data_IF_116328974157
#
_entry.id   IF_116328974157
#
_cell.length_a   1.000
_cell.length_b   1.000
_cell.length_c   1.000
_cell.angle_alpha   90.00
_cell.angle_beta   90.00
_cell.angle_gamma   90.00
#
_symmetry.space_group_name_H-M   'P 1'
#
loop_
_entity.id
_entity.type
_entity.pdbx_description
1 polymer ?
#
# COMPACT_ATOMS: atom_id res chain seq x y z
N UNK A 1 6.64 15.15 -3.19
CA UNK A 1 7.08 14.07 -3.07
C UNK A 1 6.53 12.76 -2.74
N UNK A 2 6.94 11.76 -2.94
CA UNK A 2 6.18 10.68 -2.89
C UNK A 2 6.34 9.70 -1.64
N UNK A 3 5.50 9.61 -1.11
CA UNK A 3 5.90 8.51 0.24
C UNK A 3 4.94 7.28 0.17
N UNK A 4 5.59 5.85 -0.01
CA UNK A 4 4.57 5.26 -0.58
C UNK A 4 4.60 3.73 0.33
N UNK A 5 3.53 3.31 1.10
CA UNK A 5 3.96 1.45 1.60
C UNK A 5 3.41 0.74 1.01
N UNK A 6 4.54 -0.37 0.76
CA UNK A 6 3.95 -0.85 -0.15
C UNK A 6 3.76 -2.72 0.66
N UNK A 7 2.50 -3.26 -0.18
CA UNK A 7 2.75 -4.65 0.87
C UNK A 7 4.37 -5.26 0.33
N UNK A 8 4.47 -5.30 -1.05
CA UNK A 8 6.29 -5.93 -0.98
C UNK A 8 7.28 -5.48 -0.49
N UNK A 9 6.99 -4.66 0.74
CA UNK A 9 8.32 -4.51 1.78
C UNK A 9 7.39 -5.00 3.24
N UNK A 10 7.72 -6.08 2.95
CA UNK A 10 7.39 -6.76 4.63
C UNK A 10 8.97 -6.75 5.28
N UNK A 11 8.64 -6.03 6.78
CA UNK A 11 9.88 -6.31 7.43
C UNK A 11 9.23 -6.36 8.99
N UNK A 12 10.32 -6.95 10.33
CA UNK A 12 10.03 -7.00 11.68
C UNK A 12 9.94 -5.68 12.28
N UNK A 13 10.59 -4.50 11.59
CA UNK A 13 10.49 -3.47 12.03
C UNK A 13 10.59 -2.19 10.92
N UNK A 14 10.23 -0.93 11.37
CA UNK A 14 9.91 -0.10 10.13
C UNK A 14 11.21 0.41 9.41
N UNK A 15 11.53 0.50 8.20
CA UNK A 15 12.62 1.03 7.29
C UNK A 15 11.72 1.77 6.45
N UNK A 16 12.93 2.88 6.28
CA UNK A 16 12.50 3.57 5.19
C UNK A 16 13.65 4.25 4.46
N UNK A 17 13.47 3.93 2.69
CA UNK A 17 14.35 4.49 2.04
C UNK A 17 15.35 6.00 2.53
N UNK A 18 16.41 5.56 1.72
CA UNK A 18 17.45 6.92 1.74
C UNK A 18 18.29 6.85 1.21
N UNK A 19 18.27 6.29 -0.19
CA UNK A 19 19.37 6.84 -1.22
C UNK A 19 18.67 7.86 -2.31
N UNK A 20 20.08 8.37 -2.38
CA UNK A 20 19.49 9.62 -3.93
C UNK A 20 18.74 9.25 -4.85
N UNK A 21 19.56 8.38 -5.41
CA UNK A 21 19.00 7.25 -6.79
C UNK A 21 18.68 5.46 -6.18
N UNK A 22 17.84 5.34 -5.74
CA UNK A 22 17.06 3.88 -5.70
C UNK A 22 16.82 3.12 -7.08
N UNK A 23 17.58 2.29 -7.15
CA UNK A 23 17.15 1.16 -8.70
C UNK A 23 15.72 0.76 -8.78
N UNK A 24 15.00 0.72 -9.88
CA UNK A 24 14.03 0.10 -9.94
C UNK A 24 14.32 -1.62 -9.79
N UNK A 25 13.30 -2.52 -9.01
CA UNK A 25 13.55 -3.83 -8.71
C UNK A 25 12.17 -4.30 -8.94
N UNK A 26 12.29 -5.80 -9.86
CA UNK A 26 11.74 -6.12 -10.29
C UNK A 26 11.41 -7.75 -9.47
N UNK A 27 10.90 -7.27 -8.16
CA UNK A 27 10.61 -8.40 -6.93
C UNK A 27 9.35 -9.39 -7.92
N UNK A 28 9.05 -9.80 -9.11
CA UNK A 28 8.21 -10.94 -9.43
C UNK A 28 8.90 -11.74 -10.64
N UNK A 29 8.00 -12.68 -10.19
CA UNK A 29 8.32 -13.36 -11.70
C UNK A 29 7.57 -14.21 -12.39
N UNK A 30 8.01 -15.24 -13.67
CA UNK A 30 6.74 -15.28 -14.88
C UNK A 30 6.67 -14.27 -15.92
N UNK A 31 6.88 -13.41 -15.83
CA UNK A 31 6.42 -12.35 -16.87
C UNK A 31 7.32 -12.06 -18.21
N UNK A 32 6.89 -11.47 -19.41
CA UNK A 32 7.62 -11.75 -20.49
C UNK A 32 8.38 -10.78 -20.19
N UNK A 33 9.85 -11.05 -20.56
CA UNK A 33 10.86 -10.10 -20.95
C UNK A 33 10.66 -8.57 -20.67
N UNK A 34 9.88 -7.95 -21.81
CA UNK A 34 9.48 -6.65 -21.45
C UNK A 34 9.22 -5.75 -20.50
N UNK A 35 8.67 -6.92 -19.62
CA UNK A 35 8.43 -6.18 -17.99
C UNK A 35 9.60 -5.72 -17.33
N UNK A 36 10.14 -7.29 -17.44
CA UNK A 36 11.92 -6.90 -16.80
C UNK A 36 12.18 -5.54 -17.56
N UNK A 37 12.53 -5.23 -18.52
CA UNK A 37 12.97 -4.25 -19.34
C UNK A 37 12.52 -2.48 -18.85
N UNK A 38 11.12 -2.35 -17.85
CA UNK A 38 10.55 -1.41 -17.58
C UNK A 38 11.92 -0.84 -16.33
N UNK A 39 11.99 0.44 -16.21
CA UNK A 39 12.78 1.33 -15.27
C UNK A 39 12.16 2.27 -15.13
N UNK A 40 11.98 2.95 -13.53
CA UNK A 40 10.92 3.82 -12.94
C UNK A 40 12.19 4.70 -11.99
N UNK A 41 13.17 5.67 -12.75
CA UNK A 41 14.50 6.05 -11.88
C UNK A 41 13.68 7.30 -11.61
N UNK A 42 12.77 7.27 -10.70
CA UNK A 42 12.61 8.47 -9.86
C UNK A 42 13.84 8.57 -8.80
N UNK A 43 13.75 9.77 -8.28
CA UNK A 43 14.76 10.30 -7.47
C UNK A 43 14.25 9.92 -6.25
N UNK A 44 15.04 9.43 -4.73
CA UNK A 44 15.01 9.26 -3.33
C UNK A 44 14.95 10.71 -3.07
N UNK A 45 14.70 11.24 -1.56
CA UNK A 45 14.91 11.98 -0.99
C UNK A 45 15.59 12.10 0.77
N UNK A 46 16.87 12.18 0.63
CA UNK A 46 17.49 11.53 2.09
C UNK A 46 17.27 12.50 2.78
N UNK A 47 17.21 13.51 2.83
CA UNK A 47 16.96 14.97 3.70
C UNK A 47 15.36 14.32 4.43
N UNK A 48 14.83 14.29 3.57
CA UNK A 48 13.00 13.94 3.75
C UNK A 48 12.91 12.92 4.73
N UNK A 49 13.73 11.59 4.21
CA UNK A 49 13.92 10.34 4.92
C UNK A 49 13.88 10.47 6.35
N UNK A 50 15.68 11.32 6.71
CA UNK A 50 15.70 11.96 7.95
C UNK A 50 14.12 12.43 8.23
N UNK A 51 14.06 13.19 7.95
CA UNK A 51 12.89 14.38 8.77
C UNK A 51 11.38 13.44 9.32
N UNK A 52 10.70 12.14 8.29
CA UNK A 52 10.30 11.26 8.58
C UNK A 52 10.72 10.06 9.74
N UNK A 53 11.82 9.43 9.77
CA UNK A 53 12.42 8.89 10.44
C UNK A 53 12.42 9.42 12.05
N UNK A 54 12.48 10.51 12.16
CA UNK A 54 11.98 11.49 13.51
C UNK A 54 10.81 11.73 13.63
N UNK A 55 10.55 12.28 12.88
CA UNK A 55 8.55 12.07 13.37
C UNK A 55 7.68 10.55 13.83
N UNK A 56 8.19 10.23 13.34
CA UNK A 56 8.19 8.34 13.45
C UNK A 56 8.61 8.32 14.90
N UNK A 57 10.07 8.17 15.18
CA UNK A 57 10.73 8.45 16.47
C UNK A 57 9.64 9.50 17.59
N UNK A 58 9.90 10.15 16.96
CA UNK A 58 9.10 11.05 18.39
C UNK A 58 7.38 10.63 18.76
N UNK A 59 7.23 10.21 17.86
CA UNK A 59 5.75 9.25 18.05
C UNK A 59 6.03 7.43 18.51
N UNK A 60 6.95 7.11 18.83
CA UNK A 60 6.74 5.92 19.15
C UNK A 60 7.25 4.82 18.63
N UNK A 61 7.41 5.37 17.15
CA UNK A 61 7.47 4.71 16.10
C UNK A 61 8.70 4.45 15.18
N UNK A 62 10.21 3.89 15.87
CA UNK A 62 11.35 4.16 15.65
C UNK A 62 11.73 3.38 13.97
N UNK A 63 12.03 4.41 12.81
CA UNK A 63 12.20 3.80 11.94
C UNK A 63 13.61 3.71 11.62
N UNK A 64 14.33 2.43 10.84
CA UNK A 64 15.72 2.68 10.27
C UNK A 64 15.78 3.43 9.52
N UNK A 65 17.03 4.09 8.43
CA UNK A 65 17.06 4.63 7.39
C UNK A 65 17.85 3.43 6.39
N UNK A 66 17.08 3.16 4.98
CA UNK A 66 17.70 1.77 4.25
C UNK A 66 18.32 2.66 2.98
N UNK A 67 19.54 2.91 3.50
CA UNK A 67 20.36 3.68 1.90
C UNK A 67 20.67 2.62 1.11
N UNK A 68 20.41 1.21 1.03
CA UNK A 68 20.71 0.50 -0.09
C UNK A 68 18.37 -0.16 -0.87
N UNK A 69 18.08 0.19 -0.11
CA UNK A 69 16.48 -0.69 -0.46
C UNK A 69 15.98 0.45 -2.06
N UNK A 70 15.92 -1.02 -3.33
CA UNK A 70 15.36 -0.61 -4.43
C UNK A 70 14.04 -0.07 -3.99
N UNK A 71 13.59 0.46 -5.55
CA UNK A 71 12.05 0.48 -5.19
C UNK A 71 11.38 -0.92 -6.01
N UNK A 72 10.71 -1.61 -5.14
CA UNK A 72 9.42 -3.15 -5.80
C UNK A 72 8.53 -2.09 -6.02
N UNK A 73 8.34 -3.64 -6.82
CA UNK A 73 6.63 -3.25 -7.93
C UNK A 73 5.28 -2.46 -7.21
N UNK A 74 5.56 -2.49 -6.34
CA UNK A 74 4.52 -2.02 -5.37
C UNK A 74 4.38 -0.73 -5.31
N UNK A 75 5.32 -0.09 -5.68
CA UNK A 75 6.16 1.44 -5.20
C UNK A 75 5.78 1.72 -6.80
N UNK A 76 6.75 0.69 -8.25
CA UNK A 76 6.68 1.83 -8.94
C UNK A 76 5.86 1.50 -9.99
N UNK A 77 5.15 0.41 -10.20
CA UNK A 77 3.92 0.57 -10.92
C UNK A 77 2.92 1.24 -11.17
N UNK A 78 2.45 1.65 -9.91
CA UNK A 78 1.40 2.69 -9.87
C UNK A 78 1.45 4.28 -10.38
N UNK A 79 2.91 4.13 -9.97
CA UNK A 79 3.67 5.85 -9.90
C UNK A 79 4.28 5.89 -11.32
N UNK A 80 4.54 4.66 -12.57
CA UNK A 80 4.73 4.59 -13.39
C UNK A 80 3.56 5.48 -14.38
N UNK A 81 2.58 5.11 -13.97
CA UNK A 81 1.20 5.72 -14.35
C UNK A 81 0.79 6.67 -14.12
N UNK A 82 1.08 7.23 -12.36
CA UNK A 82 0.49 8.65 -12.20
C UNK A 82 1.79 9.54 -12.61
N UNK A 83 2.82 9.43 -12.94
CA UNK A 83 4.19 10.08 -13.24
C UNK A 83 5.02 9.81 -14.11
N UNK A 84 4.87 9.26 -14.99
CA UNK A 84 5.50 8.94 -16.04
C UNK A 84 6.98 9.48 -16.47
N UNK A 85 7.08 10.52 -16.32
CA UNK A 85 8.41 11.09 -16.01
C UNK A 85 9.55 10.74 -15.02
N UNK A 86 8.97 9.82 -14.32
CA UNK A 86 9.84 9.81 -12.95
C UNK A 86 10.96 10.99 -12.22
N UNK A 87 10.03 12.32 -12.17
CA UNK A 87 10.70 13.66 -12.17
C UNK A 87 10.10 13.71 -10.41
N UNK A 88 9.58 13.40 -9.79
CA UNK A 88 9.06 13.29 -8.20
C UNK A 88 10.28 12.50 -7.47
N UNK A 89 10.63 13.10 -6.39
CA UNK A 89 11.29 12.12 -5.53
C UNK A 89 10.19 11.25 -4.91
N UNK A 90 10.59 10.28 -4.59
CA UNK A 90 9.84 9.12 -4.30
C UNK A 90 10.61 8.44 -3.11
N UNK A 91 10.10 8.10 -1.76
CA UNK A 91 10.69 7.42 -0.81
C UNK A 91 9.52 5.99 -0.86
N UNK A 92 10.10 4.64 0.40
CA UNK A 92 9.30 3.91 0.47
C UNK A 92 9.09 4.05 2.38
N UNK A 93 8.14 3.07 2.80
CA UNK A 93 8.13 2.96 4.11
C UNK A 93 8.17 1.95 4.24
N UNK A 94 8.55 0.74 4.88
CA UNK A 94 8.76 -0.88 5.14
C UNK A 94 6.93 -1.11 6.08
N UNK A 95 7.09 -2.07 5.64
CA UNK A 95 5.47 -2.84 6.66
C UNK A 95 6.03 -4.00 7.40
N UNK A 96 5.57 -3.13 8.99
CA UNK A 96 5.67 -4.39 9.91
C UNK A 96 4.54 -5.03 9.64
N UNK A 97 3.95 -6.48 8.70
CA UNK A 97 2.91 -6.67 8.88
C UNK A 97 2.12 -7.67 10.04
N UNK A 98 3.13 -8.00 10.59
CA UNK A 98 2.87 -8.97 12.32
C UNK A 98 1.98 -8.46 12.94
N UNK A 99 2.32 -7.04 12.78
CA UNK A 99 1.67 -5.92 13.83
C UNK A 99 -0.22 -5.58 13.64
N UNK A 100 0.08 -5.54 12.66
CA UNK A 100 -1.90 -5.36 11.86
C UNK A 100 -2.41 -4.30 12.09
N UNK A 101 -3.84 -3.78 11.03
CA UNK A 101 -4.07 -2.54 11.25
C UNK A 101 -4.04 -1.74 11.94
N UNK A 102 -3.67 -1.69 13.43
CA UNK A 102 -3.52 -0.69 14.04
C UNK A 102 -2.47 -0.27 14.28
N UNK A 103 -1.41 -0.63 14.08
CA UNK A 103 -0.04 0.11 13.87
C UNK A 103 -0.52 0.53 12.20
N UNK A 104 -0.30 0.11 11.42
CA UNK A 104 -0.72 0.85 10.01
C UNK A 104 -1.37 2.42 10.32
N UNK A 105 -2.66 2.07 11.14
CA UNK A 105 -3.36 3.30 11.47
C UNK A 105 -2.70 4.52 12.20
N UNK A 106 -1.60 4.12 13.32
CA UNK A 106 -0.87 5.02 14.05
C UNK A 106 0.31 5.64 13.42
N UNK A 107 1.00 4.64 12.74
CA UNK A 107 1.97 5.28 11.60
C UNK A 107 1.07 6.81 10.63
N UNK A 108 0.06 5.69 9.54
CA UNK A 108 -0.97 6.94 9.12
C UNK A 108 -0.95 8.28 9.74
N UNK A 109 -1.47 8.30 11.13
CA UNK A 109 -1.79 9.13 11.78
C UNK A 109 -0.36 10.20 12.73
N UNK A 110 0.78 9.57 12.23
CA UNK A 110 1.91 10.08 12.96
C UNK A 110 1.96 10.86 11.71
N UNK A 111 2.12 10.02 10.17
CA UNK A 111 2.45 10.70 9.36
C UNK A 111 1.80 12.00 8.43
N UNK A 112 0.56 11.92 8.62
CA UNK A 112 -0.73 12.87 8.11
C UNK A 112 -0.05 14.10 7.60
N UNK A 113 0.41 14.60 9.09
CA UNK A 113 1.28 15.90 8.57
C UNK A 113 1.82 16.30 7.32
N UNK A 114 2.42 15.77 6.53
CA UNK A 114 3.00 15.14 5.53
C UNK A 114 2.30 15.87 4.42
N UNK A 115 1.24 15.92 4.27
CA UNK A 115 0.40 16.39 3.34
C UNK A 115 0.06 17.40 3.54
N UNK A 116 0.27 18.43 4.51
CA UNK A 116 0.02 19.82 4.38
C UNK A 116 2.31 20.22 4.08
N UNK A 117 2.49 19.42 3.76
CA UNK A 117 3.80 20.17 3.81
C UNK A 117 4.37 19.56 2.13
N UNK A 118 3.21 18.91 1.03
CA UNK A 118 3.86 18.56 -0.07
C UNK A 118 3.68 17.15 -0.40
N UNK A 119 3.57 16.35 0.58
CA UNK A 119 3.86 14.99 0.38
C UNK A 119 2.54 14.16 -0.13
N UNK A 120 2.46 13.55 -1.03
CA UNK A 120 1.71 12.33 -1.60
C UNK A 120 1.78 10.86 -0.65
N UNK A 121 0.80 10.81 -0.17
CA UNK A 121 1.14 9.28 1.06
C UNK A 121 0.20 8.47 0.50
N UNK A 122 0.79 7.19 -0.23
CA UNK A 122 0.23 6.20 -0.85
C UNK A 122 0.15 4.90 -0.15
N UNK A 123 -0.55 4.06 0.39
CA UNK A 123 -0.48 2.73 0.31
C UNK A 123 -0.99 1.89 -0.96
N UNK A 124 0.28 1.20 -1.03
CA UNK A 124 0.24 0.64 -2.54
C UNK A 124 -0.15 -1.33 -1.67
N UNK A 125 -1.23 -1.86 -2.48
CA UNK A 125 -1.88 -3.04 -2.10
C UNK A 125 -2.91 -3.73 -2.66
N UNK A 126 -3.57 -4.41 -1.94
CA UNK A 126 -5.33 -4.77 -2.53
C UNK A 126 -6.19 -4.82 -1.57
N UNK A 127 -7.78 -4.58 -1.91
CA UNK A 127 -8.58 -5.10 -1.51
C UNK A 127 -8.80 -6.70 -1.26
N UNK A 128 -8.56 -7.02 -2.25
CA UNK A 128 -8.79 -8.89 -1.87
C UNK A 128 -7.52 -9.50 -2.66
N UNK A 129 -6.80 -10.27 -1.98
CA UNK A 129 -5.37 -10.88 -2.72
C UNK A 129 -5.44 -12.02 -2.39
N UNK A 130 -5.89 -13.06 -2.69
CA UNK A 130 -5.46 -14.39 -2.14
C UNK A 130 -5.16 -15.29 -4.15
N UNK A 131 -3.92 -15.41 -4.23
CA UNK A 131 -3.36 -15.50 -5.54
C UNK A 131 -3.50 -16.97 -6.09
N UNK A 132 -3.84 -18.21 -4.80
CA UNK A 132 -4.19 -19.53 -4.76
C UNK A 132 -5.41 -19.63 -5.63
N UNK A 133 -6.49 -18.60 -5.73
CA UNK A 133 -7.47 -18.65 -5.80
C UNK A 133 -8.24 -18.27 -7.44
N UNK A 134 -7.09 -18.05 -7.84
CA UNK A 134 -7.56 -16.63 -9.31
C UNK A 134 -8.19 -17.86 -9.89
N UNK A 135 -9.19 -17.17 -10.45
CA UNK A 135 -9.39 -17.70 -12.38
C UNK A 135 -9.23 -16.57 -13.44
N UNK A 136 -7.89 -17.59 -13.97
CA UNK A 136 -7.04 -16.71 -14.91
C UNK A 136 -8.41 -16.85 -16.27
N UNK A 137 -9.45 -17.19 -16.03
CA UNK A 137 -10.25 -17.29 -17.27
C UNK A 137 -11.09 -16.17 -17.23
N UNK A 138 -11.85 -15.83 -15.96
CA UNK A 138 -12.06 -14.30 -15.75
C UNK A 138 -12.22 -13.48 -16.69
N UNK A 139 -12.99 -13.08 -17.14
CA UNK A 139 -12.91 -11.74 -17.78
C UNK A 139 -12.65 -10.54 -16.73
N UNK A 140 -12.43 -9.28 -17.49
CA UNK A 140 -12.49 -8.24 -16.29
C UNK A 140 -14.10 -7.95 -16.09
N UNK A 141 -13.71 -7.19 -14.69
CA UNK A 141 -15.22 -6.95 -13.53
C UNK A 141 -15.67 -8.08 -13.30
N UNK A 142 -15.57 -9.45 -13.73
CA UNK A 142 -16.02 -10.32 -12.76
C UNK A 142 -15.05 -11.03 -11.73
N UNK A 143 -16.39 -10.78 -10.72
CA UNK A 143 -15.95 -10.89 -9.53
C UNK A 143 -16.35 -12.56 -9.01
N UNK A 144 -15.80 -13.85 -8.45
CA UNK A 144 -15.85 -14.55 -7.43
C UNK A 144 -17.14 -14.11 -6.08
N UNK A 145 -18.31 -14.83 -5.69
CA UNK A 145 -18.91 -13.88 -4.60
C UNK A 145 -18.67 -13.73 -3.40
N UNK A 146 -17.23 -14.65 -2.38
CA UNK A 146 -16.56 -14.63 -1.44
C UNK A 146 -15.74 -13.18 -1.39
N UNK A 147 -15.24 -13.05 -3.06
CA UNK A 147 -14.39 -11.35 -3.14
C UNK A 147 -15.04 -10.58 -2.64
N UNK A 148 -16.40 -10.22 -3.89
CA UNK A 148 -16.94 -9.33 -3.75
C UNK A 148 -17.74 -9.12 -2.45
N UNK A 149 -18.52 -10.09 -1.74
CA UNK A 149 -18.64 -9.67 -0.62
C UNK A 149 -17.91 -8.97 0.60
N UNK A 150 -16.74 -9.52 0.51
CA UNK A 150 -15.36 -8.91 1.78
C UNK A 150 -15.08 -7.61 1.22
N UNK A 151 -15.17 -7.82 -0.54
CA UNK A 151 -14.67 -6.10 -0.52
C UNK A 151 -15.79 -4.59 -0.43
N UNK A 152 -16.96 -5.40 -0.08
CA UNK A 152 -18.09 -4.59 0.01
C UNK A 152 -18.59 -4.18 1.21
N UNK A 153 -18.48 -5.49 1.95
CA UNK A 153 -17.86 -5.21 3.60
C UNK A 153 -17.23 -4.01 3.81
N UNK A 154 -15.87 -4.38 3.21
CA UNK A 154 -14.55 -3.52 3.97
C UNK A 154 -15.36 -1.58 3.16
N UNK A 155 -15.49 -1.37 2.25
CA UNK A 155 -15.92 -0.66 1.60
C UNK A 155 -17.11 0.12 2.47
N UNK A 156 -18.33 -0.30 3.19
CA UNK A 156 -19.28 -0.26 3.74
C UNK A 156 -18.85 0.64 5.65
N UNK A 157 -17.64 -0.14 5.94
CA UNK A 157 -17.03 -0.26 6.91
C UNK A 157 -16.05 1.51 6.48
N UNK A 158 -15.26 1.73 5.63
CA UNK A 158 -14.72 2.89 5.76
C UNK A 158 -16.04 3.78 5.31
N UNK A 159 -16.55 3.57 4.51
CA UNK A 159 -18.06 4.65 4.53
C UNK A 159 -18.75 5.45 5.60
N UNK A 160 -18.46 4.04 6.16
CA UNK A 160 -19.15 4.45 8.02
C UNK A 160 -18.06 5.16 8.52
N UNK A 161 -16.64 5.25 8.37
CA UNK A 161 -15.66 5.70 9.53
C UNK A 161 -15.57 4.45 10.66
N UNK A 162 -15.83 2.99 10.43
CA UNK A 162 -15.84 2.71 11.48
C UNK A 162 -14.78 1.63 11.64
N UNK A 163 -13.52 2.78 12.47
CA UNK A 163 -12.55 2.11 12.69
C UNK A 163 -11.82 0.95 13.42
N UNK A 164 -13.11 0.66 14.36
CA UNK A 164 -13.39 -0.58 15.55
C UNK A 164 -13.98 -1.43 14.69
N UNK A 165 -14.45 -1.81 13.61
CA UNK A 165 -14.88 -2.80 12.75
C UNK A 165 -13.97 -2.82 11.96
N UNK A 166 -12.82 -1.96 11.03
CA UNK A 166 -11.93 -2.00 10.18
C UNK A 166 -10.69 -2.73 10.93
N UNK A 167 -10.44 -2.45 12.12
CA UNK A 167 -9.33 -3.12 12.76
C UNK A 167 -10.03 -4.59 13.20
N UNK A 168 -10.92 -4.71 13.27
CA UNK A 168 -11.19 -6.57 13.51
C UNK A 168 -11.93 -7.10 12.64
N UNK A 169 -11.76 -6.93 11.25
CA UNK A 169 -12.22 -7.52 9.72
C UNK A 169 -11.68 -8.65 9.81
N UNK A 170 -10.44 -9.28 10.21
CA UNK A 170 -10.38 -11.13 10.48
C UNK A 170 -11.52 -11.79 11.03
N UNK A 171 -11.99 -11.03 11.90
CA UNK A 171 -13.08 -11.38 12.81
C UNK A 171 -14.80 -11.38 11.91
N UNK A 172 -14.65 -9.92 11.83
CA UNK A 172 -16.24 -9.83 11.44
C UNK A 172 -16.56 -9.47 10.02
N UNK A 173 -15.35 -9.73 9.07
CA UNK A 173 -16.07 -9.20 7.64
C UNK A 173 -15.77 -11.05 6.80
N UNK A 174 -16.50 -10.85 5.98
CA UNK A 174 -17.12 -12.37 5.25
C UNK A 174 -16.30 -12.88 4.70
N UNK A 175 -15.56 -13.70 5.12
CA UNK A 175 -14.44 -14.75 4.14
C UNK A 175 -13.07 -13.83 4.27
N UNK A 176 -12.73 -13.24 5.28
CA UNK A 176 -12.16 -12.37 5.50
C UNK A 176 -10.10 -13.06 5.26
N UNK A 177 -9.67 -14.68 6.20
CA UNK A 177 -8.99 -15.06 5.89
C UNK A 177 -8.63 -15.85 4.51
N UNK A 178 -9.89 -15.98 3.85
CA UNK A 178 -9.69 -16.47 2.21
C UNK A 178 -8.92 -15.10 1.26
N UNK A 179 -9.66 -14.20 1.89
CA UNK A 179 -9.64 -12.96 0.62
C UNK A 179 -7.90 -12.38 0.87
N UNK A 180 -7.67 -12.58 2.19
CA UNK A 180 -5.95 -12.46 2.83
C UNK A 180 -5.64 -13.56 3.70
N UNK A 181 -4.99 -14.84 2.85
CA UNK A 181 -4.20 -15.87 4.04
C UNK A 181 -3.26 -15.29 4.53
N UNK A 182 -2.66 -14.34 4.01
CA UNK A 182 -2.22 -13.21 4.98
C UNK A 182 -2.05 -11.77 4.62
N UNK A 183 -1.85 -10.89 5.95
CA UNK A 183 -2.57 -9.36 5.78
C UNK A 183 -2.10 -8.82 4.75
N UNK A 184 -0.97 -8.45 4.25
CA UNK A 184 0.34 -7.58 4.09
C UNK A 184 -0.26 -6.86 2.55
N UNK A 185 -1.22 -7.55 1.84
CA UNK A 185 -1.72 -6.65 0.88
C UNK A 185 -2.37 -5.57 1.00
N UNK A 186 -4.08 -6.16 2.37
CA UNK A 186 -4.54 -4.89 2.84
C UNK A 186 -4.06 -3.82 3.66
N UNK A 187 -3.00 -3.97 4.55
CA UNK A 187 -2.75 -3.44 5.60
C UNK A 187 -2.27 -1.97 4.93
N UNK A 188 -1.33 -1.50 3.75
CA UNK A 188 -1.76 -0.58 3.25
C UNK A 188 -2.64 0.52 3.25
N UNK A 189 -3.78 -0.12 3.14
CA UNK A 189 -4.95 0.81 3.23
C UNK A 189 -4.98 1.58 4.60
N UNK A 190 -4.81 0.71 5.71
CA UNK A 190 -4.78 1.64 6.87
C UNK A 190 -3.92 2.49 7.31
N UNK A 191 -2.72 2.47 7.14
CA UNK A 191 -2.09 3.59 6.96
C UNK A 191 -2.38 4.81 5.78
N UNK A 192 -2.88 4.63 4.61
CA UNK A 192 -3.89 5.55 4.01
C UNK A 192 -4.87 6.31 4.78
N UNK A 193 -5.85 5.46 5.00
CA UNK A 193 -6.83 5.71 5.83
C UNK A 193 -6.23 7.12 7.17
N UNK A 194 -5.16 6.10 7.64
CA UNK A 194 -4.78 6.79 9.26
C UNK A 194 -4.31 8.24 9.08
N UNK A 195 -3.60 8.39 7.82
CA UNK A 195 -2.66 9.81 7.05
C UNK A 195 -3.96 10.75 6.82
N UNK A 196 -5.22 9.88 6.08
CA UNK A 196 -6.04 10.49 5.61
C UNK A 196 -7.25 11.35 6.12
N UNK A 197 -8.37 11.75 5.53
CA UNK A 197 -9.51 11.99 6.27
C UNK A 197 -10.83 11.77 5.41
N UNK A 198 -11.79 12.24 5.02
CA UNK A 198 -12.93 11.86 4.76
C UNK A 198 -12.62 10.70 3.54
N UNK A 199 -13.19 9.74 3.21
CA UNK A 199 -13.10 8.53 2.34
C UNK A 199 -14.02 8.94 1.17
N UNK A 200 -13.13 8.43 -0.12
CA UNK A 200 -14.00 8.24 -1.38
C UNK A 200 -13.53 7.03 -2.19
N UNK A 201 -14.62 6.47 -2.71
CA UNK A 201 -13.87 5.04 -3.52
C UNK A 201 -13.68 6.27 -5.38
N UNK A 202 -12.52 5.94 -5.88
CA UNK A 202 -12.20 6.57 -7.22
C UNK A 202 -12.24 5.49 -7.90
N UNK A 203 -11.98 4.41 -8.05
CA UNK A 203 -12.45 3.19 -8.63
C UNK A 203 -12.64 2.46 -8.12
N UNK A 204 -13.77 1.20 -9.05
CA UNK A 204 -13.89 0.14 -8.30
C UNK A 204 -13.83 -1.11 -9.71
N UNK A 205 -12.86 -2.19 -9.12
CA UNK A 205 -12.62 -3.41 -10.77
C UNK A 205 -12.37 -4.29 -9.64
N UNK A 206 -12.20 -5.25 -10.72
CA UNK A 206 -11.79 -7.06 -10.29
C UNK A 206 -11.38 -7.52 -11.91
N UNK A 207 -10.41 -8.22 -11.21
CA UNK A 207 -9.79 -8.91 -12.94
C UNK A 207 -9.29 -10.50 -11.77
N UNK A 208 -9.28 -11.83 -12.95
CA UNK A 208 -8.85 -12.89 -12.08
C UNK A 208 -10.05 -13.38 -11.19
N UNK A 209 -10.86 -12.93 -11.41
CA UNK A 209 -12.20 -13.33 -10.34
C UNK A 209 -11.99 -12.93 -9.18
N UNK A 210 -11.10 -12.35 -8.43
CA UNK A 210 -10.75 -12.18 -7.04
C UNK A 210 -9.73 -11.05 -6.73
N UNK A 211 -9.04 -10.79 -7.96
CA UNK A 211 -7.92 -9.66 -7.47
C UNK A 211 -9.24 -7.95 -7.69
N UNK A 212 -9.11 -7.91 -6.20
CA UNK A 212 -9.72 -6.29 -6.27
C UNK A 212 -8.78 -5.19 -6.62
N UNK A 213 -9.14 -4.48 -7.63
CA UNK A 213 -8.42 -3.27 -8.43
C UNK A 213 -8.90 -1.66 -7.66
N UNK A 214 -9.51 -2.02 -6.58
CA UNK A 214 -9.87 -0.33 -6.01
C UNK A 214 -9.10 0.95 -6.04
N UNK A 215 -9.29 1.91 -6.28
CA UNK A 215 -8.57 3.29 -5.75
C UNK A 215 -9.72 4.11 -4.75
N UNK A 216 -8.50 3.89 -3.34
CA UNK A 216 -9.77 4.88 -2.35
C UNK A 216 -8.79 6.33 -2.32
N UNK A 217 -9.42 7.35 -1.99
CA UNK A 217 -8.61 8.39 -1.65
C UNK A 217 -9.31 9.07 -0.06
N UNK A 218 -8.26 9.67 0.55
CA UNK A 218 -8.87 9.96 1.98
C UNK A 218 -8.54 11.50 2.00
N UNK A 219 -9.25 12.42 2.29
CA UNK A 219 -9.41 13.85 2.24
C UNK A 219 -9.57 14.91 1.48
#
# INVERSE_FOLDING_TARGET
>A
AVLVVSAHWESDRLQLTSAERPQTWHDFGGFPPALYAVQYPAPGAPALAAEIAQRLSDAGLPAALDPQRPFDHGAWVPLSLLYPAADIPVLQLSLPSQLGPELQTRIGRALAGLRAEGVLLIGSGSITHNLGELDWRAGPGVATPWAREFRDWMVAQLEADDEDALHRYRQLAPHAARNHPTDEHLLPLFFARGAGGAFKLEHAGFTYGALGMDIYRFG
#
